data_IF_337904405293
#
_entry.id   IF_337904405293
#
_cell.length_a   1.000
_cell.length_b   1.000
_cell.length_c   1.000
_cell.angle_alpha   90.00
_cell.angle_beta   90.00
_cell.angle_gamma   90.00
#
_symmetry.space_group_name_H-M   'P 1'
#
loop_
_entity.id
_entity.type
_entity.pdbx_description
1 polymer ?
#
# COMPACT_ATOMS: atom_id res chain seq x y z
N UNK A 1 23.50 0.80 62.43
CA UNK A 1 22.58 0.29 61.67
C UNK A 1 22.70 0.43 60.34
N UNK A 2 23.31 -0.39 59.92
CA UNK A 2 23.81 -0.41 58.66
C UNK A 2 23.17 -0.22 57.40
N UNK A 3 22.76 0.79 56.20
CA UNK A 3 22.00 1.00 54.99
C UNK A 3 22.68 0.67 54.38
N UNK A 4 21.97 -0.73 54.12
CA UNK A 4 22.46 -1.84 52.94
C UNK A 4 21.29 -2.14 51.36
N UNK A 5 20.55 -1.26 51.77
CA UNK A 5 18.74 -1.62 51.20
C UNK A 5 19.04 -0.68 49.76
N UNK A 6 19.85 0.00 48.87
CA UNK A 6 19.34 0.99 47.85
C UNK A 6 20.48 0.40 46.45
N UNK A 7 21.68 0.00 47.15
CA UNK A 7 22.64 -0.29 45.57
C UNK A 7 22.24 -1.81 44.40
N UNK A 8 21.28 -2.46 45.41
CA UNK A 8 21.03 -3.56 44.28
C UNK A 8 19.95 -3.15 42.97
N UNK A 9 18.88 -1.99 43.33
CA UNK A 9 18.22 -1.85 42.57
C UNK A 9 18.52 -0.61 41.98
N UNK A 10 19.17 -0.11 42.17
CA UNK A 10 20.16 1.12 41.80
C UNK A 10 20.86 0.42 40.77
N UNK A 11 21.58 -0.75 40.77
CA UNK A 11 22.28 -1.60 39.29
C UNK A 11 21.15 -2.28 38.31
N UNK A 12 20.20 -2.97 38.84
CA UNK A 12 19.32 -3.29 38.07
C UNK A 12 18.53 -2.27 37.14
N UNK A 13 18.33 -0.92 37.78
CA UNK A 13 17.86 0.19 36.77
C UNK A 13 19.06 0.41 35.84
N UNK A 14 20.38 0.61 36.17
CA UNK A 14 21.73 1.18 35.34
C UNK A 14 21.40 0.09 33.82
N UNK A 15 21.76 -1.04 35.01
CA UNK A 15 21.26 -2.57 33.14
C UNK A 15 20.00 -2.09 32.65
N UNK A 16 18.92 -1.82 33.09
CA UNK A 16 18.18 -1.63 32.27
C UNK A 16 17.86 -0.35 31.43
N UNK A 17 18.40 0.73 32.05
CA UNK A 17 19.13 2.00 31.01
C UNK A 17 19.63 1.78 29.60
N UNK A 18 20.91 0.51 30.37
CA UNK A 18 21.87 0.50 29.25
C UNK A 18 21.36 -0.15 27.73
N UNK A 19 20.57 -1.35 28.28
CA UNK A 19 19.61 -1.83 27.49
C UNK A 19 18.87 -1.01 26.39
N UNK A 20 18.35 -0.31 27.09
CA UNK A 20 17.15 0.81 26.41
C UNK A 20 18.24 1.38 25.14
N UNK A 21 19.59 1.90 25.24
CA UNK A 21 20.25 2.57 24.69
C UNK A 21 20.55 1.61 23.58
N UNK A 22 20.88 0.54 24.27
CA UNK A 22 21.25 -0.34 22.60
C UNK A 22 20.05 -0.99 21.84
N UNK A 23 18.84 -0.95 22.53
CA UNK A 23 17.55 -1.05 21.95
C UNK A 23 17.50 0.22 20.57
N UNK A 24 17.91 1.50 20.98
CA UNK A 24 17.46 2.47 20.97
C UNK A 24 18.31 2.88 19.42
N UNK A 25 20.31 2.55 19.72
CA UNK A 25 20.94 2.77 18.37
C UNK A 25 20.77 1.48 17.32
N UNK A 26 20.01 0.65 17.87
CA UNK A 26 19.38 -0.71 16.81
C UNK A 26 18.16 -0.50 16.46
N UNK A 27 17.24 0.14 16.68
CA UNK A 27 16.27 1.03 16.15
C UNK A 27 16.49 1.70 15.36
N UNK A 28 17.68 3.04 15.43
CA UNK A 28 18.09 3.94 14.52
C UNK A 28 18.87 3.13 13.29
N UNK A 29 19.54 2.44 13.84
CA UNK A 29 20.53 1.41 12.16
C UNK A 29 19.34 0.45 11.63
N UNK A 30 18.69 -0.10 11.95
CA UNK A 30 17.62 -0.37 11.09
C UNK A 30 16.82 0.56 10.57
N UNK A 31 16.12 1.54 11.48
CA UNK A 31 15.19 2.67 10.40
C UNK A 31 16.26 3.12 9.31
N UNK A 32 17.90 3.49 9.83
CA UNK A 32 18.65 4.16 8.49
C UNK A 32 18.66 3.38 7.41
N UNK A 33 19.12 1.87 7.88
CA UNK A 33 18.64 1.54 6.30
C UNK A 33 17.48 1.15 5.62
N UNK A 34 16.34 0.87 6.18
CA UNK A 34 15.08 0.83 5.22
C UNK A 34 15.04 2.21 4.91
N UNK A 35 15.77 3.53 5.12
CA UNK A 35 15.26 4.96 4.68
C UNK A 35 16.05 4.57 3.18
N UNK A 36 17.53 4.07 3.16
CA UNK A 36 18.15 4.15 2.37
C UNK A 36 17.99 3.02 0.98
N UNK A 37 17.10 2.08 1.55
CA UNK A 37 16.62 1.14 0.44
C UNK A 37 14.78 1.51 0.01
N UNK A 38 14.54 2.72 0.35
CA UNK A 38 13.04 3.19 0.49
C UNK A 38 12.79 3.38 -1.16
N UNK A 39 11.78 2.53 -1.88
CA UNK A 39 11.11 2.93 -3.27
C UNK A 39 10.78 4.38 -3.36
N UNK A 40 10.86 4.61 -4.61
CA UNK A 40 11.09 5.83 -5.40
C UNK A 40 9.47 5.88 -5.35
N UNK A 41 8.29 7.19 -5.08
CA UNK A 41 7.39 7.39 -5.12
C UNK A 41 6.88 6.75 -6.94
N UNK A 42 7.62 6.72 -8.03
CA UNK A 42 7.45 6.56 -9.01
C UNK A 42 7.31 4.47 -9.16
N UNK A 43 8.02 3.97 -8.64
CA UNK A 43 7.58 2.78 -8.73
C UNK A 43 6.84 2.14 -7.41
N UNK A 44 6.46 3.02 -6.36
CA UNK A 44 4.85 2.65 -5.62
C UNK A 44 4.06 2.63 -6.86
N UNK A 45 4.10 3.63 -7.59
CA UNK A 45 2.62 4.00 -8.34
C UNK A 45 2.74 2.27 -9.36
N UNK A 46 4.20 2.76 -10.33
CA UNK A 46 4.16 1.36 -10.97
C UNK A 46 3.65 -0.24 -10.74
N UNK A 47 4.29 -0.27 -9.36
CA UNK A 47 3.24 -1.54 -8.75
C UNK A 47 2.11 -1.40 -8.42
N UNK A 48 1.50 -0.40 -8.62
CA UNK A 48 0.05 -0.39 -8.22
C UNK A 48 -0.10 -0.19 -6.91
N UNK A 49 0.64 0.34 -5.82
CA UNK A 49 0.72 0.24 -4.68
C UNK A 49 -0.04 1.49 -3.87
N UNK A 50 0.76 2.42 -4.19
CA UNK A 50 0.45 4.35 -4.73
C UNK A 50 -0.60 4.83 -5.31
N UNK A 51 -1.49 5.10 -5.78
CA UNK A 51 -2.33 5.93 -6.76
C UNK A 51 -2.09 7.23 -7.32
N UNK A 52 -1.38 7.61 -8.22
CA UNK A 52 -1.17 8.61 -9.04
C UNK A 52 -2.44 9.76 -9.46
N UNK A 53 -2.72 10.28 -8.27
CA UNK A 53 -3.72 11.31 -7.95
C UNK A 53 -3.54 12.47 -7.22
N UNK A 54 -4.12 13.79 -7.70
CA UNK A 54 -4.17 15.13 -7.06
C UNK A 54 -5.44 15.03 -5.86
N UNK A 55 -5.77 13.93 -5.76
CA UNK A 55 -7.07 14.30 -4.57
C UNK A 55 -6.41 14.01 -3.09
N UNK A 56 -7.08 14.34 -1.94
CA UNK A 56 -6.98 14.77 -1.00
C UNK A 56 -6.52 13.51 -0.23
N UNK A 57 -5.50 12.55 0.62
CA UNK A 57 -5.67 11.87 0.88
C UNK A 57 -6.84 11.09 1.55
N UNK A 58 -7.90 12.31 2.64
CA UNK A 58 -8.94 11.99 3.45
C UNK A 58 -10.01 11.68 2.40
N UNK A 59 -10.17 11.58 0.97
CA UNK A 59 -11.21 11.46 0.31
C UNK A 59 -11.29 10.60 -1.08
N UNK A 60 -9.37 10.34 -0.79
CA UNK A 60 -9.34 9.49 -1.61
C UNK A 60 -10.05 8.07 -2.21
N UNK A 61 -10.54 7.50 -0.68
CA UNK A 61 -10.69 6.46 -0.78
C UNK A 61 -12.56 6.43 -1.27
N UNK A 62 -12.74 7.53 -0.88
CA UNK A 62 -14.39 7.94 -1.85
C UNK A 62 -14.51 8.11 -2.68
N UNK A 63 -13.27 8.40 -3.69
CA UNK A 63 -13.19 9.28 -4.78
C UNK A 63 -12.72 7.96 -5.85
N UNK A 64 -12.40 6.53 -5.05
CA UNK A 64 -12.29 5.67 -6.04
C UNK A 64 -13.34 4.60 -5.79
N UNK A 65 -14.01 4.77 -4.77
CA UNK A 65 -15.24 3.99 -4.80
C UNK A 65 -16.50 4.28 -5.73
N UNK A 66 -16.67 5.95 -6.06
CA UNK A 66 -17.31 6.45 -7.29
C UNK A 66 -16.88 6.08 -8.25
N UNK A 67 -15.90 6.24 -8.82
CA UNK A 67 -15.14 5.87 -9.83
C UNK A 67 -15.05 4.37 -10.60
N UNK A 68 -15.01 3.44 -9.11
CA UNK A 68 -15.68 1.85 -9.58
C UNK A 68 -17.12 1.88 -9.76
N UNK A 69 -17.80 2.46 -9.39
CA UNK A 69 -19.43 2.92 -9.54
C UNK A 69 -19.85 3.23 -10.93
N UNK A 70 -19.07 4.22 -11.28
CA UNK A 70 -19.48 4.41 -12.38
C UNK A 70 -18.68 3.90 -13.67
N UNK A 71 -17.81 3.23 -13.28
CA UNK A 71 -17.02 2.09 -14.36
C UNK A 71 -18.11 1.00 -14.46
N UNK A 72 -18.74 -0.10 -12.96
CA UNK A 72 -19.88 -0.46 -13.09
C UNK A 72 -21.09 -0.30 -14.36
N UNK A 73 -21.24 0.66 -13.80
CA UNK A 73 -22.91 0.63 -14.68
C UNK A 73 -22.05 1.34 -16.19
N UNK A 74 -20.89 1.73 -16.44
CA UNK A 74 -21.34 1.87 -17.79
C UNK A 74 -20.66 0.70 -18.23
N UNK A 75 -20.04 -0.56 -17.66
CA UNK A 75 -19.77 -1.52 -18.40
C UNK A 75 -20.83 -2.46 -18.50
N UNK A 76 -21.70 -2.36 -17.20
CA UNK A 76 -23.05 -3.25 -17.68
C UNK A 76 -24.14 -2.98 -18.50
N UNK A 77 -24.11 -1.27 -19.01
CA UNK A 77 -24.59 -1.03 -20.28
C UNK A 77 -24.11 -1.43 -21.79
N UNK A 78 -22.34 -1.65 -21.25
CA UNK A 78 -21.72 -2.42 -22.51
C UNK A 78 -22.19 -3.86 -23.10
N UNK A 79 -22.36 -4.45 -21.81
CA UNK A 79 -22.20 -6.00 -21.60
C UNK A 79 -23.91 -5.96 -22.20
N UNK A 80 -25.06 -5.59 -21.87
CA UNK A 80 -26.32 -5.19 -22.25
C UNK A 80 -26.22 -5.39 -23.71
N UNK A 81 -26.32 -4.18 -24.23
CA UNK A 81 -25.65 -3.84 -25.66
C UNK A 81 -24.78 -4.61 -26.38
N UNK A 82 -23.89 -5.99 -25.69
CA UNK A 82 -23.30 -6.49 -26.77
C UNK A 82 -23.53 -7.08 -28.11
N UNK A 83 -22.69 -6.77 -29.02
CA UNK A 83 -23.35 -7.54 -30.21
C UNK A 83 -23.22 -8.83 -30.67
N UNK A 84 -23.81 -9.95 -31.38
CA UNK A 84 -23.26 -11.16 -31.44
C UNK A 84 -22.94 -11.27 -32.30
N UNK A 85 -22.18 -12.73 -32.33
CA UNK A 85 -21.15 -13.04 -33.30
C UNK A 85 -21.64 -13.21 -34.73
N UNK A 86 -22.84 -13.15 -35.07
CA UNK A 86 -23.24 -12.47 -36.24
C UNK A 86 -23.62 -11.47 -36.74
N UNK A 87 -23.96 -10.65 -35.77
CA UNK A 87 -23.36 -8.79 -36.70
C UNK A 87 -22.49 -8.38 -36.61
N UNK A 88 -21.25 -8.19 -35.58
CA UNK A 88 -19.91 -8.76 -36.09
C UNK A 88 -19.26 -9.38 -37.69
N UNK A 89 -20.09 -10.12 -37.62
CA UNK A 89 -19.85 -11.13 -39.03
C UNK A 89 -20.07 -10.19 -40.04
N UNK A 90 -21.93 -9.30 -39.85
CA UNK A 90 -22.20 -8.67 -41.05
C UNK A 90 -21.66 -7.34 -41.23
N UNK A 91 -20.76 -6.95 -39.72
CA UNK A 91 -20.11 -5.73 -39.83
C UNK A 91 -18.77 -5.80 -40.36
N UNK A 92 -18.59 -6.69 -40.98
CA UNK A 92 -16.86 -7.27 -40.94
C UNK A 92 -16.36 -6.90 -40.06
N UNK A 93 -16.14 -7.09 -38.86
CA UNK A 93 -15.65 -6.95 -37.45
C UNK A 93 -15.05 -8.57 -37.47
N UNK A 94 -15.56 -9.94 -37.30
CA UNK A 94 -15.18 -10.86 -36.93
C UNK A 94 -14.85 -11.92 -38.39
N UNK A 95 -14.11 -12.44 -38.83
CA UNK A 95 -13.85 -13.08 -39.94
C UNK A 95 -14.72 -14.52 -39.39
N UNK A 96 -15.04 -15.16 -40.74
CA UNK A 96 -15.07 -16.93 -40.71
C UNK A 96 -13.96 -17.51 -40.31
N UNK A 97 -12.95 -17.64 -39.82
CA UNK A 97 -11.76 -18.44 -39.74
C UNK A 97 -11.73 -18.56 -38.58
N UNK A 98 -12.30 -17.70 -37.55
CA UNK A 98 -11.76 -17.60 -36.09
C UNK A 98 -12.25 -18.61 -35.58
N UNK A 99 -12.87 -19.64 -35.92
CA UNK A 99 -13.95 -20.96 -35.23
C UNK A 99 -13.49 -21.61 -33.88
#
# INVERSE_FOLDING_TARGET
>A
MLVHLDTADNATAAVAVENIIEDIEKRKTDLRHKLERRPTRDELIQHNILKDTKIAPAIQAQASELEKSRLADALEQKITSRPDAKDLLSQGILTREYR
#
